data_IF_423757830886
#
_entry.id   IF_423757830886
#
_cell.length_a   1.000
_cell.length_b   1.000
_cell.length_c   1.000
_cell.angle_alpha   90.00
_cell.angle_beta   90.00
_cell.angle_gamma   90.00
#
_symmetry.space_group_name_H-M   'P 1'
#
loop_
_entity.id
_entity.type
_entity.pdbx_description
1 polymer ?
#
# COMPACT_ATOMS: atom_id res chain seq x y z
N UNK A 1 -5.21 -13.52 4.42
CA UNK A 1 -5.46 -12.55 5.62
C UNK A 1 -5.24 -13.05 6.99
N UNK A 2 -5.04 -14.07 7.75
CA UNK A 2 -4.35 -14.51 8.89
C UNK A 2 -3.47 -13.71 9.45
N UNK A 3 -2.41 -13.12 8.81
CA UNK A 3 -1.15 -12.64 9.11
C UNK A 3 -1.67 -11.27 9.73
N UNK A 4 -2.66 -10.27 8.80
CA UNK A 4 -2.77 -9.35 9.05
C UNK A 4 -3.64 -9.05 10.36
N UNK A 5 -4.94 -10.14 10.63
CA UNK A 5 -5.57 -10.78 11.69
C UNK A 5 -4.60 -10.72 12.76
N UNK A 6 -3.66 -11.42 12.85
CA UNK A 6 -2.76 -12.03 13.81
C UNK A 6 -1.97 -10.46 14.40
N UNK A 7 -1.69 -9.52 13.24
CA UNK A 7 -0.86 -8.31 13.92
C UNK A 7 -1.87 -7.44 14.38
N UNK A 8 -3.08 -7.04 14.07
CA UNK A 8 -4.18 -6.26 14.41
C UNK A 8 -4.45 -6.46 15.85
N UNK A 9 -4.73 -8.24 16.43
CA UNK A 9 -5.04 -8.37 17.55
C UNK A 9 -3.77 -9.01 18.64
N UNK A 10 -2.29 -8.68 18.14
CA UNK A 10 -1.33 -8.57 19.00
C UNK A 10 -1.43 -6.83 19.29
N UNK A 11 -1.80 -6.41 18.58
CA UNK A 11 -1.48 -4.60 18.81
C UNK A 11 -2.51 -4.36 19.97
N UNK A 12 -3.59 -5.17 19.60
CA UNK A 12 -4.96 -4.75 20.55
C UNK A 12 -4.80 -5.39 22.00
N UNK A 13 -3.82 -6.74 22.12
CA UNK A 13 -3.76 -7.65 23.17
C UNK A 13 -2.52 -7.52 24.03
N UNK A 14 -2.08 -6.01 23.32
CA UNK A 14 -0.88 -5.88 24.31
C UNK A 14 -1.02 -5.79 25.97
N UNK A 15 -1.96 -5.13 25.83
CA UNK A 15 -2.11 -4.43 27.09
C UNK A 15 -2.94 -5.20 28.19
N UNK A 16 -3.58 -6.32 27.67
CA UNK A 16 -4.64 -7.20 28.04
C UNK A 16 -5.64 -6.54 28.41
N UNK A 17 -6.27 -5.71 27.40
CA UNK A 17 -7.59 -4.75 27.48
C UNK A 17 -8.72 -6.08 27.35
N UNK A 18 -9.53 -5.49 28.62
CA UNK A 18 -11.00 -6.30 28.21
C UNK A 18 -11.49 -6.17 26.94
N UNK A 19 -12.31 -7.59 26.28
CA UNK A 19 -12.75 -7.07 24.68
C UNK A 19 -12.01 -7.10 23.86
N UNK A 20 -10.06 -7.48 23.84
CA UNK A 20 -9.10 -7.32 23.03
C UNK A 20 -9.54 -8.24 21.74
N UNK A 21 -10.34 -9.32 21.95
CA UNK A 21 -10.90 -10.34 20.60
C UNK A 21 -11.61 -9.13 20.03
N UNK A 22 -13.15 -8.60 20.40
CA UNK A 22 -13.49 -7.83 19.53
C UNK A 22 -13.51 -6.83 19.30
N UNK A 23 -12.81 -5.77 19.61
CA UNK A 23 -11.79 -4.79 19.32
C UNK A 23 -10.99 -5.24 17.92
N UNK A 24 -10.32 -6.38 17.90
CA UNK A 24 -9.53 -6.77 17.24
C UNK A 24 -10.22 -7.59 15.86
N UNK A 25 -11.78 -8.33 15.75
CA UNK A 25 -12.46 -8.10 14.84
C UNK A 25 -12.53 -6.96 14.08
N UNK A 26 -13.32 -6.25 14.95
CA UNK A 26 -13.73 -4.58 14.55
C UNK A 26 -12.74 -3.58 14.00
N UNK A 27 -11.26 -3.51 14.17
CA UNK A 27 -10.13 -3.22 13.43
C UNK A 27 -10.07 -3.86 12.48
N UNK A 28 -10.16 -5.03 12.06
CA UNK A 28 -9.60 -6.24 11.30
C UNK A 28 -10.67 -5.72 10.13
N UNK A 29 -12.08 -5.90 10.58
CA UNK A 29 -13.43 -5.56 9.46
C UNK A 29 -13.42 -4.53 9.12
N UNK A 30 -12.88 -3.27 9.73
CA UNK A 30 -13.11 -1.87 9.02
C UNK A 30 -11.44 -1.89 7.96
N UNK A 31 -10.38 -2.32 8.23
CA UNK A 31 -9.28 -2.51 7.71
C UNK A 31 -9.46 -3.48 6.11
N UNK A 32 -10.23 -4.25 6.28
CA UNK A 32 -11.01 -5.58 5.55
C UNK A 32 -11.83 -4.79 4.28
N UNK A 33 -12.74 -3.80 4.56
CA UNK A 33 -13.58 -3.12 4.21
C UNK A 33 -13.09 -2.06 3.53
N UNK A 34 -11.75 -1.50 3.56
CA UNK A 34 -10.69 -0.25 3.38
C UNK A 34 -10.41 -0.65 2.20
N UNK A 35 -9.53 -2.06 2.03
CA UNK A 35 -8.74 -2.58 1.37
C UNK A 35 -9.73 -3.69 0.26
N UNK A 36 -10.98 -3.83 0.50
CA UNK A 36 -12.04 -5.45 0.24
C UNK A 36 -11.86 -5.08 -1.42
N UNK A 37 -11.81 -4.14 -2.12
CA UNK A 37 -11.30 -4.35 -3.57
C UNK A 37 -10.42 -4.79 -4.00
N UNK A 38 -9.56 -4.93 -3.72
CA UNK A 38 -7.98 -5.99 -3.64
C UNK A 38 -8.46 -6.92 -3.70
N UNK A 39 -9.52 -7.66 -3.67
CA UNK A 39 -10.10 -9.04 -3.08
C UNK A 39 -11.35 -9.60 -4.45
N UNK A 40 -11.86 -8.45 -5.09
CA UNK A 40 -12.90 -8.84 -5.63
C UNK A 40 -12.56 -8.88 -6.91
N UNK A 41 -12.46 -9.93 -7.80
CA UNK A 41 -12.52 -9.77 -9.01
C UNK A 41 -13.30 -8.99 -9.95
N UNK A 42 -14.26 -8.52 -9.40
CA UNK A 42 -15.14 -7.52 -10.35
C UNK A 42 -14.76 -6.00 -9.88
N UNK A 43 -13.72 -6.10 -8.98
CA UNK A 43 -13.22 -4.89 -8.65
C UNK A 43 -11.84 -4.67 -9.52
N UNK A 44 -11.45 -5.76 -9.63
CA UNK A 44 -9.53 -5.50 -9.85
C UNK A 44 -9.11 -4.57 -11.00
N UNK A 45 -10.29 -4.18 -12.15
CA UNK A 45 -10.38 -3.20 -13.02
C UNK A 45 -10.50 -1.80 -12.56
N UNK A 46 -11.30 -1.41 -11.35
CA UNK A 46 -11.66 -0.06 -11.07
C UNK A 46 -10.42 0.62 -10.79
N UNK A 47 -10.30 1.89 -10.27
CA UNK A 47 -9.17 3.15 -9.66
C UNK A 47 -8.43 1.59 -8.43
N UNK A 48 -9.82 1.47 -7.51
CA UNK A 48 -9.16 1.03 -6.60
C UNK A 48 -8.89 -0.92 -6.07
N UNK A 49 -9.30 -1.10 -7.50
CA UNK A 49 -9.05 -2.97 -7.52
C UNK A 49 -7.76 -2.66 -7.43
N UNK A 50 -7.46 -3.82 -7.84
CA UNK A 50 -5.93 -4.47 -7.36
C UNK A 50 -4.95 -4.02 -8.93
N UNK A 51 -5.53 -4.29 -10.11
CA UNK A 51 -5.02 -4.13 -10.92
C UNK A 51 -5.17 -1.99 -11.51
N UNK A 52 -5.73 -1.30 -11.00
CA UNK A 52 -6.27 -0.35 -11.03
C UNK A 52 -5.11 0.15 -9.71
N UNK A 53 -4.35 -0.05 -8.93
CA UNK A 53 -3.42 0.12 -8.19
C UNK A 53 -2.33 -0.10 -8.85
N UNK A 54 -2.04 -1.55 -9.48
CA UNK A 54 -0.85 -1.40 -10.52
C UNK A 54 -0.86 -0.34 -11.37
N UNK A 55 -1.37 -0.34 -11.67
CA UNK A 55 -1.71 1.41 -13.42
C UNK A 55 -1.46 2.46 -12.09
N UNK A 56 -1.76 2.65 -11.03
CA UNK A 56 -1.27 3.71 -10.03
C UNK A 56 0.57 3.82 -9.57
N UNK A 57 0.65 2.68 -9.59
CA UNK A 57 2.42 2.64 -9.29
C UNK A 57 3.22 2.60 -10.59
N UNK A 58 2.67 2.25 -11.78
CA UNK A 58 3.12 2.67 -12.87
C UNK A 58 3.41 4.21 -13.18
N UNK A 59 2.08 4.48 -12.85
CA UNK A 59 2.12 6.60 -13.23
C UNK A 59 3.06 6.95 -12.44
N UNK A 60 3.05 6.77 -11.29
CA UNK A 60 4.16 7.15 -10.01
C UNK A 60 5.67 6.99 -10.60
N UNK A 61 5.92 5.69 -11.30
CA UNK A 61 7.24 5.81 -11.44
C UNK A 61 7.23 6.10 -13.04
N UNK A 62 6.61 6.41 -13.96
CA UNK A 62 6.55 7.06 -15.41
C UNK A 62 7.30 8.83 -14.80
N UNK A 63 6.28 8.85 -13.91
CA UNK A 63 6.59 10.54 -13.36
C UNK A 63 8.34 10.39 -12.54
N UNK A 64 8.83 9.55 -11.74
CA UNK A 64 9.77 9.54 -11.23
C UNK A 64 10.67 9.03 -11.32
N UNK A 65 10.98 7.76 -12.24
CA UNK A 65 12.01 7.19 -13.01
C UNK A 65 11.67 6.59 -14.18
N UNK A 66 11.49 7.21 -15.05
CA UNK A 66 10.84 6.77 -16.74
C UNK A 66 11.35 5.98 -17.12
N UNK A 67 12.93 5.91 -16.86
CA UNK A 67 13.80 4.46 -17.13
C UNK A 67 13.28 2.95 -16.63
N UNK A 68 13.42 3.30 -15.69
CA UNK A 68 12.53 1.83 -14.96
C UNK A 68 11.53 1.97 -14.98
N UNK A 69 10.45 2.78 -15.57
CA UNK A 69 9.16 2.43 -15.53
C UNK A 69 9.02 1.47 -17.07
N UNK A 70 9.75 1.63 -18.00
CA UNK A 70 10.24 1.28 -19.32
C UNK A 70 10.72 0.06 -19.12
N UNK A 71 11.63 0.07 -18.49
CA UNK A 71 12.47 -1.22 -18.48
C UNK A 71 11.19 -2.66 -17.42
N UNK A 72 11.01 -2.27 -16.32
CA UNK A 72 9.66 -2.94 -15.88
C UNK A 72 8.36 -3.29 -17.25
N UNK A 73 7.60 -2.61 -17.93
CA UNK A 73 7.33 -2.92 -18.85
C UNK A 73 7.82 -3.51 -19.74
N UNK A 74 9.12 -3.60 -20.35
CA UNK A 74 9.29 -3.88 -21.39
C UNK A 74 9.60 -5.49 -20.77
N UNK A 75 10.31 -5.82 -20.00
CA UNK A 75 10.32 -7.22 -19.11
C UNK A 75 9.19 -7.86 -18.73
N UNK A 76 8.02 -7.77 -18.52
CA UNK A 76 6.41 -7.42 -17.76
C UNK A 76 6.60 -8.09 -16.71
N UNK A 77 7.49 -7.34 -16.01
CA UNK A 77 7.64 -7.92 -14.62
C UNK A 77 6.24 -8.88 -13.88
N UNK A 78 5.04 -7.76 -13.71
CA UNK A 78 3.59 -7.76 -13.48
C UNK A 78 2.81 -8.74 -14.10
N UNK A 79 3.06 -8.46 -15.12
CA UNK A 79 2.65 -10.20 -16.12
C UNK A 79 3.08 -11.54 -15.45
N UNK A 80 4.01 -11.14 -15.29
CA UNK A 80 4.92 -12.36 -15.07
C UNK A 80 5.07 -12.94 -13.58
N UNK A 81 4.98 -12.07 -13.27
CA UNK A 81 5.27 -12.17 -11.36
C UNK A 81 3.86 -11.20 -10.54
N UNK A 82 3.32 -12.26 -9.49
CA UNK A 82 2.16 -11.16 -8.64
C UNK A 82 2.90 -10.94 -7.29
N UNK A 83 3.98 -10.45 -7.26
CA UNK A 83 5.01 -10.11 -6.19
C UNK A 83 4.60 -8.93 -5.94
N UNK A 84 4.05 -7.72 -6.42
CA UNK A 84 3.65 -6.51 -6.13
C UNK A 84 1.76 -6.75 -5.82
N UNK A 85 1.38 -7.86 -6.07
CA UNK A 85 -0.41 -8.00 -5.52
C UNK A 85 0.24 -8.47 -4.08
N UNK A 86 1.08 -9.41 -3.63
CA UNK A 86 1.65 -9.91 -2.18
C UNK A 86 1.92 -8.75 -1.40
N UNK A 87 2.38 -8.06 -2.10
CA UNK A 87 2.74 -6.63 -1.42
C UNK A 87 1.64 -6.10 -0.88
N UNK A 88 0.89 -5.51 -1.50
CA UNK A 88 -0.46 -4.88 -1.70
C UNK A 88 -1.48 -5.36 -0.68
N UNK A 89 -1.75 -6.99 -1.26
CA UNK A 89 -2.75 -7.30 -0.18
C UNK A 89 -2.59 -7.47 1.60
N UNK A 90 -1.36 -8.44 1.43
CA UNK A 90 -0.56 -8.21 2.36
C UNK A 90 0.09 -6.86 3.33
N UNK A 91 0.15 -5.96 2.79
CA UNK A 91 -0.24 -4.36 3.32
C UNK A 91 1.86 -4.65 3.78
N UNK A 92 2.80 -5.46 3.06
CA UNK A 92 4.07 -5.69 3.12
C UNK A 92 4.50 -6.66 4.12
N UNK A 93 2.91 -6.86 5.16
CA UNK A 93 3.54 -7.46 6.29
C UNK A 93 4.15 -8.87 6.21
N UNK A 94 4.47 -9.65 5.23
CA UNK A 94 5.32 -10.63 4.68
C UNK A 94 6.48 -10.13 4.66
N UNK A 95 7.28 -9.05 4.18
CA UNK A 95 8.66 -8.55 4.15
C UNK A 95 9.25 -8.07 5.15
N UNK A 96 8.56 -8.12 6.27
CA UNK A 96 9.01 -7.23 7.45
C UNK A 96 8.96 -7.68 8.71
N UNK A 97 10.36 -7.81 9.88
CA UNK A 97 9.57 -8.18 10.84
C UNK A 97 8.08 -7.46 11.37
N UNK A 98 8.00 -7.56 12.34
CA UNK A 98 6.67 -7.03 13.47
C UNK A 98 6.90 -5.67 13.36
N UNK A 99 8.35 -5.52 14.55
CA UNK A 99 7.83 -3.72 14.95
C UNK A 99 8.31 -3.10 13.36
N UNK A 100 8.83 -3.66 12.60
CA UNK A 100 9.01 -2.62 11.02
C UNK A 100 7.39 -2.61 10.34
N UNK A 101 6.84 -3.85 10.13
CA UNK A 101 5.59 -3.55 9.85
C UNK A 101 4.71 -3.02 10.55
N UNK A 102 5.02 -2.47 11.76
CA UNK A 102 3.95 -1.97 12.66
C UNK A 102 4.77 -0.22 12.10
N UNK A 103 5.61 -0.06 12.08
CA UNK A 103 6.00 1.33 11.50
C UNK A 103 5.55 1.82 10.69
N UNK A 104 5.90 0.81 9.63
CA UNK A 104 5.24 1.47 8.20
C UNK A 104 3.40 1.41 7.98
N UNK A 105 2.96 0.57 8.96
CA UNK A 105 1.59 0.37 8.80
C UNK A 105 1.16 1.97 9.58
N UNK A 106 1.53 2.27 10.70
CA UNK A 106 1.45 3.98 11.20
C UNK A 106 0.99 4.67 10.31
N UNK A 107 2.19 4.71 9.29
CA UNK A 107 2.34 5.69 8.12
C UNK A 107 1.07 5.49 7.10
N UNK A 108 0.93 4.03 6.44
CA UNK A 108 -0.03 3.58 5.64
C UNK A 108 -2.05 3.93 6.56
N UNK A 109 -1.91 4.02 7.58
CA UNK A 109 -2.81 4.45 8.30
C UNK A 109 -3.21 5.63 8.49
N UNK A 110 -1.83 6.92 8.73
CA UNK A 110 -1.96 8.06 9.13
C UNK A 110 -3.12 9.32 7.65
N UNK A 111 -3.00 8.72 6.88
CA UNK A 111 -3.67 9.50 5.59
C UNK A 111 -5.42 9.58 5.40
N UNK A 112 -5.74 10.46 6.21
CA UNK A 112 -7.43 11.08 5.73
C UNK A 112 -7.03 12.75 5.47
N UNK A 113 -7.49 13.11 4.31
CA UNK A 113 -8.40 12.39 3.07
C UNK A 113 -7.45 12.00 2.22
N UNK A 114 -7.61 10.64 1.26
CA UNK A 114 -6.90 10.06 0.09
C UNK A 114 -5.90 9.94 -0.56
N UNK A 115 -4.75 9.37 0.60
CA UNK A 115 -3.63 9.12 -0.35
C UNK A 115 -3.56 7.56 0.29
N UNK A 116 -3.77 6.78 -0.66
CA UNK A 116 -3.65 5.23 -0.37
C UNK A 116 -1.95 5.43 -0.49
N UNK A 117 -1.15 5.34 0.78
CA UNK A 117 0.01 5.19 0.54
C UNK A 117 0.94 4.48 0.37
N UNK A 118 0.09 3.17 -0.23
CA UNK A 118 0.77 1.63 -0.50
C UNK A 118 0.98 1.77 -1.83
N UNK A 119 0.46 2.03 -2.94
CA UNK A 119 0.79 2.05 -4.34
C UNK A 119 2.61 3.02 -4.25
N UNK A 120 2.81 4.16 -3.35
CA UNK A 120 3.95 5.04 -3.54
C UNK A 120 4.97 3.91 -2.50
N UNK A 121 4.71 3.44 -1.81
CA UNK A 121 5.57 2.50 -1.30
C UNK A 121 5.87 1.45 -2.04
N UNK A 122 5.02 1.07 -3.08
CA UNK A 122 5.57 -0.11 -3.67
C UNK A 122 6.40 1.01 -4.47
N UNK A 123 6.33 1.59 -5.45
CA UNK A 123 6.78 2.48 -6.36
C UNK A 123 8.73 3.14 -5.70
N UNK A 124 8.13 2.75 -4.62
CA UNK A 124 9.92 3.64 -3.86
C UNK A 124 10.71 1.94 -3.33
N UNK A 125 10.07 1.18 -3.16
CA UNK A 125 10.83 -0.29 -3.33
C UNK A 125 11.60 -0.40 -4.61
N UNK A 126 10.78 -0.40 -5.80
CA UNK A 126 10.79 -0.52 -6.92
C UNK A 126 12.35 0.32 -7.53
N UNK A 127 12.42 1.42 -6.65
CA UNK A 127 13.42 2.39 -7.29
C UNK A 127 14.74 1.87 -6.54
N UNK A 128 14.40 1.72 -5.02
CA UNK A 128 15.52 1.11 -3.99
C UNK A 128 15.81 -0.57 -5.06
N UNK A 129 15.54 -1.28 -5.18
CA UNK A 129 16.12 -2.75 -6.13
C UNK A 129 16.08 -1.74 -7.56
N UNK A 130 16.10 -0.62 -8.43
CA UNK A 130 16.23 -0.37 -9.50
C UNK A 130 17.82 -1.00 -10.48
N UNK A 131 19.05 -0.82 -9.88
CA UNK A 131 19.97 -1.66 -10.57
C UNK A 131 19.83 -3.27 -10.37
N UNK A 132 18.80 -3.71 -9.91
CA UNK A 132 18.64 -5.60 -9.83
C UNK A 132 18.02 -5.00 -11.32
N UNK A 133 16.94 -4.65 -11.33
CA UNK A 133 15.42 -4.55 -11.99
C UNK A 133 16.14 -4.26 -13.88
N UNK A 134 17.19 -3.07 -13.81
CA UNK A 134 17.65 -3.16 -14.84
C UNK A 134 18.76 -4.33 -15.33
N UNK A 135 19.94 -4.37 -13.94
CA UNK A 135 20.69 -4.78 -15.09
C UNK A 135 20.64 -6.52 -15.10
N UNK A 136 19.94 -7.10 -14.21
CA UNK A 136 19.04 -8.89 -14.44
C UNK A 136 18.32 -9.13 -15.70
N UNK A 137 18.20 -10.26 -16.01
CA UNK A 137 17.00 -10.98 -16.61
C UNK A 137 15.87 -11.12 -16.06
N UNK A 138 14.75 -10.96 -16.90
CA UNK A 138 13.51 -11.38 -16.12
C UNK A 138 13.32 -12.35 -15.33
N UNK A 139 13.71 -13.62 -15.59
CA UNK A 139 13.70 -14.55 -14.28
C UNK A 139 14.70 -13.89 -12.94
N UNK A 140 15.70 -14.01 -13.10
CA UNK A 140 16.02 -13.53 -12.19
C UNK A 140 15.79 -12.17 -11.65
N UNK A 141 15.43 -11.26 -12.18
CA UNK A 141 14.80 -10.38 -11.64
C UNK A 141 13.67 -10.96 -10.40
N UNK A 142 12.56 -11.12 -11.13
CA UNK A 142 11.70 -11.82 -10.78
C UNK A 142 11.81 -13.08 -9.14
N UNK A 143 12.72 -13.74 -9.44
CA UNK A 143 13.26 -14.25 -8.28
C UNK A 143 14.00 -13.74 -6.97
N UNK A 144 14.30 -12.39 -7.49
CA UNK A 144 15.14 -11.50 -6.17
C UNK A 144 13.87 -10.44 -5.67
N UNK A 145 12.93 -10.26 -6.80
CA UNK A 145 11.76 -9.10 -6.06
C UNK A 145 11.20 -10.73 -5.04
N UNK A 146 10.97 -11.25 -4.79
CA UNK A 146 10.27 -12.05 -3.92
C UNK A 146 10.53 -12.40 -2.85
N UNK A 147 12.17 -12.46 -2.64
CA UNK A 147 13.22 -12.78 -1.48
C UNK A 147 14.20 -11.14 -1.12
N UNK A 148 13.72 -10.09 -1.56
CA UNK A 148 14.50 -8.80 -2.04
C UNK A 148 14.36 -8.56 -0.26
N UNK A 149 15.49 -8.78 0.52
CA UNK A 149 15.41 -7.83 1.71
C UNK A 149 15.44 -6.28 1.49
N UNK A 150 14.60 -5.47 2.15
CA UNK A 150 13.98 -4.12 1.75
C UNK A 150 14.06 -3.86 3.15
N UNK A 151 14.94 -2.31 2.99
CA UNK A 151 14.88 -1.06 4.43
C UNK A 151 13.30 -0.60 4.06
N UNK A 152 12.38 -0.97 5.51
CA UNK A 152 11.29 -0.20 5.05
C UNK A 152 11.41 1.24 5.16
N UNK A 153 12.51 1.82 6.48
CA UNK A 153 12.15 3.49 6.28
C UNK A 153 12.95 3.89 5.55
N UNK A 154 13.77 3.31 4.49
CA UNK A 154 14.83 4.30 3.28
C UNK A 154 13.04 4.12 2.38
N UNK A 155 12.33 2.21 1.99
CA UNK A 155 11.10 2.79 1.42
C UNK A 155 10.10 4.40 1.43
N UNK A 156 10.35 4.34 3.45
CA UNK A 156 9.04 4.96 3.59
C UNK A 156 9.68 6.53 3.13
N UNK A 157 10.72 7.30 3.49
CA UNK A 157 11.29 8.30 2.99
C UNK A 157 11.07 8.83 1.64
N UNK A 158 11.57 7.54 0.25
CA UNK A 158 11.37 8.08 -0.99
C UNK A 158 9.65 7.69 -1.32
N UNK A 159 8.93 7.19 -0.66
CA UNK A 159 7.60 7.49 -0.54
C UNK A 159 6.70 8.76 -0.30
N UNK A 160 7.40 9.04 0.76
CA UNK A 160 6.93 10.52 1.20
C UNK A 160 7.57 11.47 0.09
N UNK A 161 8.57 11.69 -0.58
CA UNK A 161 8.95 12.43 -1.19
C UNK A 161 8.42 12.16 -2.41
N UNK A 162 7.94 10.88 -2.52
CA UNK A 162 6.76 11.06 -3.72
C UNK A 162 5.17 11.64 -3.51
N UNK A 163 4.91 11.65 -2.16
CA UNK A 163 3.91 13.02 -2.17
C UNK A 163 3.49 13.85 -1.90
N UNK A 164 5.32 14.62 -1.47
CA UNK A 164 5.60 16.12 -2.07
C UNK A 164 5.28 16.46 -2.91
N UNK A 165 5.51 15.65 -4.07
CA UNK A 165 5.59 16.22 -5.50
C UNK A 165 4.21 16.38 -6.37
N UNK A 166 3.20 16.53 -5.40
CA UNK A 166 1.40 16.65 -5.76
C UNK A 166 1.42 17.86 -6.16
N UNK A 167 0.54 18.33 -7.17
CA UNK A 167 1.25 19.93 -7.07
C UNK A 167 -0.64 20.56 -6.18
N UNK A 168 -0.18 21.21 -5.51
CA UNK A 168 -1.25 21.17 -4.66
C UNK A 168 -2.97 21.61 -5.27
N UNK A 169 -2.82 21.96 -6.47
CA UNK A 169 -4.16 22.15 -7.45
C UNK A 169 -5.04 20.67 -7.43
N UNK A 170 -4.39 19.91 -7.54
CA UNK A 170 -4.81 18.15 -7.73
C UNK A 170 -5.62 17.88 -5.58
N UNK A 171 -4.86 18.52 -4.63
CA UNK A 171 -5.87 18.46 -3.58
C UNK A 171 -6.81 19.06 -3.10
N UNK A 172 -7.03 20.71 -4.25
CA UNK A 172 -7.98 21.39 -3.82
C UNK A 172 -9.43 20.62 -4.60
N UNK A 173 -9.46 20.16 -5.52
CA UNK A 173 -10.22 19.08 -6.53
C UNK A 173 -10.72 18.04 -6.01
N UNK A 174 -9.58 17.28 -4.80
CA UNK A 174 -10.39 15.93 -3.97
C UNK A 174 -11.21 16.74 -2.80
N UNK A 175 -10.58 17.55 -2.52
CA UNK A 175 -11.38 18.02 -1.22
C UNK A 175 -12.59 18.67 -1.59
N UNK A 176 -12.84 19.53 -2.88
CA UNK A 176 -13.85 20.09 -3.38
C UNK A 176 -15.15 18.59 -3.68
N UNK A 177 -14.62 17.30 -4.22
CA UNK A 177 -14.90 16.50 -4.52
C UNK A 177 -15.90 15.59 -3.27
N UNK A 178 -14.78 15.77 -2.49
CA UNK A 178 -15.34 15.16 -0.48
C UNK A 178 -16.50 15.97 0.21
N UNK A 179 -16.15 17.01 0.03
CA UNK A 179 -17.23 18.04 0.36
C UNK A 179 -18.23 18.05 -0.55
N UNK A 180 -18.52 18.24 -1.91
CA UNK A 180 -19.45 18.29 -2.89
C UNK A 180 -20.04 16.82 -2.88
N UNK A 181 -19.46 15.46 -2.74
CA UNK A 181 -19.63 13.89 -2.94
C UNK A 181 -19.95 13.22 -1.67
N UNK A 182 -19.03 14.15 -0.43
CA UNK A 182 -18.43 12.71 0.55
C UNK A 182 -19.82 13.26 1.70
N UNK A 183 -20.84 13.97 1.50
CA UNK A 183 -22.12 14.26 2.66
C UNK A 183 -22.67 13.30 2.32
N UNK A 184 -22.61 11.42 2.63
CA UNK A 184 -24.20 11.03 3.37
C UNK A 184 -23.60 9.54 3.98
N UNK A 185 -22.45 9.26 4.16
CA UNK A 185 -21.91 7.87 4.84
C UNK A 185 -20.66 8.18 5.77
N UNK A 186 -20.92 7.87 7.46
CA UNK A 186 -19.98 7.72 8.30
C UNK A 186 -19.21 9.38 8.63
N UNK A 187 -19.96 9.73 9.44
CA UNK A 187 -19.52 10.23 10.86
C UNK A 187 -19.63 9.56 11.83
N UNK A 188 -18.89 8.84 13.06
CA UNK A 188 -19.27 8.03 13.97
C UNK A 188 -17.92 6.92 13.91
N UNK A 189 -17.22 6.89 13.98
CA UNK A 189 -16.72 7.45 15.92
C UNK A 189 -15.09 7.53 16.10
N UNK A 190 -14.73 8.56 16.35
CA UNK A 190 -13.80 8.96 17.48
C UNK A 190 -13.67 10.24 18.56
N UNK A 191 -14.57 10.59 19.31
CA UNK A 191 -14.43 11.00 19.95
C UNK A 191 -15.57 10.32 21.32
N UNK A 192 -14.67 10.04 22.80
CA UNK A 192 -15.34 8.92 23.39
C UNK A 192 -15.06 7.54 22.63
N UNK A 193 -13.70 6.87 23.30
CA UNK A 193 -12.78 6.56 24.53
C UNK A 193 -11.38 6.99 24.58
#
# INVERSE_FOLDING_TARGET
MNIICSIVYYVISYDEQPYSESLAYFCFFNLMVDIGDYFSEKMDITETGIFGQQRVILRILRKKDPSLCACIQKKNLFGKSAFHIRWMVLLFSAEFELKDTLAVWERFFQERPRRKMVPYFCAAVLVILREIIIKQDEIRVIGTLEVAKINPYEALAIAEEFLRDIPMLLLASEILRVLVYGNKRRILICKYY
#
